data_IF_452034559672
#
_entry.id   IF_452034559672
#
_cell.length_a   1.000
_cell.length_b   1.000
_cell.length_c   1.000
_cell.angle_alpha   90.00
_cell.angle_beta   90.00
_cell.angle_gamma   90.00
#
_symmetry.space_group_name_H-M   'P 1'
#
loop_
_entity.id
_entity.type
_entity.pdbx_description
1 polymer ?
#
# COMPACT_ATOMS: atom_id res chain seq x y z
N UNK A 1 -15.76 14.93 -4.03
CA UNK A 1 -15.63 13.77 -4.01
C UNK A 1 -17.02 13.01 -4.03
N UNK A 2 -16.70 11.80 -5.15
CA UNK A 2 -17.75 11.02 -5.72
C UNK A 2 -18.66 10.33 -4.63
N UNK A 3 -20.56 10.84 -4.65
CA UNK A 3 -21.21 10.29 -3.66
C UNK A 3 -21.24 9.52 -3.22
N UNK A 4 -21.12 8.08 -4.11
CA UNK A 4 -20.84 6.91 -4.00
C UNK A 4 -19.72 6.25 -3.25
N UNK A 5 -18.83 6.60 -2.91
CA UNK A 5 -17.57 6.66 -2.18
C UNK A 5 -17.46 7.53 -1.23
N UNK A 6 -18.46 8.61 -0.97
CA UNK A 6 -18.48 9.65 0.32
C UNK A 6 -19.51 8.60 1.36
N UNK A 7 -20.59 7.69 1.02
CA UNK A 7 -21.32 7.28 1.69
C UNK A 7 -20.81 5.92 2.29
N UNK A 8 -19.75 5.61 1.73
CA UNK A 8 -18.72 4.63 2.76
C UNK A 8 -18.08 4.23 3.14
N UNK A 9 -17.63 6.02 3.54
CA UNK A 9 -16.88 6.55 4.87
C UNK A 9 -18.00 6.59 6.31
N UNK A 10 -17.01 5.80 6.81
CA UNK A 10 -17.75 6.66 8.18
C UNK A 10 -17.44 7.79 8.91
N UNK A 11 -17.72 8.71 8.89
CA UNK A 11 -17.87 10.12 8.54
C UNK A 11 -17.83 10.15 10.76
N UNK A 12 -18.17 9.48 11.51
CA UNK A 12 -18.23 9.26 12.71
C UNK A 12 -17.14 8.77 13.71
N UNK A 13 -16.43 8.33 13.03
CA UNK A 13 -14.77 7.38 13.08
C UNK A 13 -13.50 8.68 11.84
N UNK A 14 -14.46 9.04 11.16
CA UNK A 14 -13.86 10.25 10.61
C UNK A 14 -12.62 10.05 9.62
N UNK A 15 -12.29 11.04 9.05
CA UNK A 15 -11.42 11.80 8.66
C UNK A 15 -10.91 12.44 9.44
N UNK A 16 -9.27 11.30 9.83
CA UNK A 16 -8.53 11.95 10.65
C UNK A 16 -7.03 12.99 9.69
N UNK A 17 -7.25 14.06 10.04
CA UNK A 17 -5.58 14.39 9.70
C UNK A 17 -4.76 14.86 10.80
N UNK A 18 -3.90 13.69 10.92
CA UNK A 18 -2.73 13.64 11.84
C UNK A 18 -1.45 14.70 11.20
N UNK A 19 -1.33 15.77 11.34
CA UNK A 19 -0.21 16.55 10.46
C UNK A 19 -1.07 17.21 9.12
N UNK A 20 0.10 17.77 8.55
CA UNK A 20 0.22 18.52 7.17
C UNK A 20 -0.25 17.26 5.84
N UNK A 21 0.15 16.29 6.09
CA UNK A 21 0.37 14.94 5.44
C UNK A 21 -0.05 13.67 5.51
N UNK A 22 -0.61 13.43 6.63
CA UNK A 22 -1.19 12.24 6.82
C UNK A 22 -3.15 12.34 6.93
N UNK A 23 -3.33 11.45 5.85
CA UNK A 23 -4.69 11.11 5.59
C UNK A 23 -5.38 10.43 5.98
N UNK A 24 -6.42 9.55 7.37
CA UNK A 24 -6.74 8.44 7.47
C UNK A 24 -8.29 8.57 6.79
N UNK A 25 -9.31 7.31 6.08
CA UNK A 25 -10.07 7.18 5.78
C UNK A 25 -11.07 5.77 7.00
N UNK A 26 -11.83 6.41 7.58
CA UNK A 26 -12.72 4.53 7.79
C UNK A 26 -13.51 4.32 7.50
N UNK A 27 -13.54 3.38 6.05
CA UNK A 27 -15.20 2.61 5.94
C UNK A 27 -15.96 1.97 6.94
N UNK A 28 -16.86 2.14 6.19
CA UNK A 28 -18.22 1.10 6.96
C UNK A 28 -18.27 0.04 7.48
N UNK A 29 -17.50 -0.60 6.22
CA UNK A 29 -17.61 -2.36 6.81
C UNK A 29 -16.09 -2.25 7.53
N UNK A 30 -15.34 -1.26 8.23
CA UNK A 30 -13.96 -1.19 9.35
C UNK A 30 -12.97 -1.25 7.96
N UNK A 31 -12.68 -1.19 6.72
CA UNK A 31 -11.29 -1.26 6.41
C UNK A 31 -10.74 0.26 6.77
N UNK A 32 -9.88 0.81 6.07
CA UNK A 32 -9.12 1.73 6.22
C UNK A 32 -8.24 2.02 5.15
N UNK A 33 -8.20 3.00 4.83
CA UNK A 33 -7.28 3.41 3.81
C UNK A 33 -6.27 4.76 4.17
N UNK A 34 -5.33 4.88 4.28
CA UNK A 34 -4.11 5.98 4.87
C UNK A 34 -3.19 6.13 3.93
N UNK A 35 -2.28 7.20 4.13
CA UNK A 35 -1.36 7.47 3.85
C UNK A 35 0.13 7.60 4.79
N UNK A 36 0.94 7.01 4.43
CA UNK A 36 2.12 6.65 4.87
C UNK A 36 3.47 7.29 4.40
N UNK A 37 4.22 7.98 4.78
CA UNK A 37 5.42 8.44 4.57
C UNK A 37 6.40 7.41 4.33
N UNK A 38 7.25 7.24 2.93
CA UNK A 38 8.76 6.11 2.58
C UNK A 38 9.23 6.65 3.49
N UNK A 39 9.35 6.33 4.77
CA UNK A 39 10.37 6.48 6.02
C UNK A 39 10.91 5.51 6.43
N UNK A 40 11.85 5.82 7.44
CA UNK A 40 12.18 4.55 8.35
C UNK A 40 11.43 4.50 9.54
N UNK A 41 10.67 5.55 9.69
CA UNK A 41 9.43 5.87 11.12
C UNK A 41 8.60 5.12 10.92
N UNK A 42 8.44 4.72 9.40
CA UNK A 42 7.10 3.95 9.21
C UNK A 42 7.35 2.40 9.72
N UNK A 43 8.36 2.01 9.47
CA UNK A 43 8.63 0.80 10.02
C UNK A 43 7.79 -0.35 11.13
N UNK A 44 7.61 -1.08 11.41
CA UNK A 44 6.48 -1.37 11.79
C UNK A 44 5.25 -1.47 11.70
N UNK A 45 4.56 -0.58 10.75
CA UNK A 45 3.04 -0.42 10.21
C UNK A 45 2.96 -2.02 9.90
N UNK A 46 1.61 -2.27 9.33
CA UNK A 46 1.31 -3.37 9.16
C UNK A 46 -0.39 -2.79 8.29
N UNK A 47 -0.10 -3.32 7.00
CA UNK A 47 -1.32 -3.35 5.93
C UNK A 47 -1.44 -4.43 4.67
N UNK A 48 -2.29 -4.74 4.48
CA UNK A 48 -3.44 -5.63 3.47
C UNK A 48 -2.40 -5.31 2.10
N UNK A 49 -1.80 -3.95 1.64
CA UNK A 49 -1.35 -4.08 0.17
C UNK A 49 -1.69 -2.29 0.41
N UNK A 50 -1.24 -2.19 -0.74
CA UNK A 50 -0.81 -0.44 -0.94
C UNK A 50 -0.23 -0.31 -2.26
N UNK A 51 -0.23 1.05 -2.56
CA UNK A 51 -0.24 2.09 -3.61
C UNK A 51 0.85 2.74 -3.48
N UNK A 52 2.13 2.65 -4.26
CA UNK A 52 3.30 3.47 -4.49
C UNK A 52 3.29 4.24 -5.35
N UNK A 53 3.09 5.84 -5.43
CA UNK A 53 3.59 6.85 -6.22
C UNK A 53 4.37 7.11 -6.73
N UNK A 54 5.17 7.43 -7.58
CA UNK A 54 6.56 7.89 -8.02
C UNK A 54 7.74 7.48 -7.00
N UNK A 55 7.38 5.76 -7.34
CA UNK A 55 8.45 5.12 -6.72
C UNK A 55 9.83 4.76 -7.29
N UNK A 56 10.20 5.29 -8.38
CA UNK A 56 11.67 6.10 -8.71
C UNK A 56 12.24 6.93 -7.98
N UNK A 57 11.08 7.83 -6.88
CA UNK A 57 11.87 8.80 -5.92
C UNK A 57 12.08 8.12 -4.80
N UNK A 58 11.84 7.04 -4.47
CA UNK A 58 11.94 6.50 -3.03
C UNK A 58 13.37 5.62 -2.93
N UNK A 59 13.79 5.95 -1.95
CA UNK A 59 15.17 5.25 -1.48
C UNK A 59 14.70 4.11 -1.58
N UNK A 60 15.43 3.00 -2.26
CA UNK A 60 15.87 1.67 -2.41
C UNK A 60 15.83 1.04 -1.37
N UNK A 61 16.55 1.42 -0.51
CA UNK A 61 16.80 0.82 0.99
C UNK A 61 15.52 0.68 1.84
N UNK A 62 14.96 1.98 1.38
CA UNK A 62 13.60 2.40 2.11
C UNK A 62 12.08 0.87 1.52
N UNK A 63 12.25 1.53 0.39
CA UNK A 63 11.35 0.78 -0.43
C UNK A 63 11.45 -0.87 -0.06
N UNK A 64 12.62 -1.37 0.05
CA UNK A 64 12.74 -3.24 0.29
C UNK A 64 12.72 -3.44 1.86
N UNK A 65 13.26 -2.71 2.77
CA UNK A 65 13.19 -2.73 3.81
C UNK A 65 12.19 -2.36 4.86
N UNK A 66 11.40 -1.36 4.71
CA UNK A 66 10.55 -0.52 5.26
C UNK A 66 8.81 -0.83 4.64
N UNK A 67 8.68 -0.64 3.39
CA UNK A 67 7.59 -0.22 3.25
C UNK A 67 6.75 -1.96 2.32
N UNK A 68 7.59 -2.39 1.70
CA UNK A 68 7.37 -3.88 1.29
C UNK A 68 7.08 -4.52 2.32
N UNK A 69 7.99 -4.54 3.63
CA UNK A 69 7.36 -5.51 4.90
C UNK A 69 6.20 -4.99 5.54
N UNK A 70 6.01 -3.64 5.39
CA UNK A 70 4.32 -2.95 5.77
C UNK A 70 3.25 -3.42 5.20
N UNK A 71 3.04 -4.22 4.14
CA UNK A 71 2.26 -4.19 3.03
C UNK A 71 2.38 -6.28 3.21
N UNK A 72 2.74 -6.81 3.94
CA UNK A 72 2.99 -8.26 4.02
C UNK A 72 2.00 -9.13 4.73
N UNK A 73 1.02 -8.19 5.23
CA UNK A 73 -0.10 -8.79 6.02
C UNK A 73 -1.47 -9.07 5.06
N UNK A 74 -1.53 -10.41 5.74
CA UNK A 74 -2.41 -11.33 4.98
C UNK A 74 -4.03 -10.49 5.51
N UNK A 75 -4.71 -10.77 4.54
CA UNK A 75 -6.41 -10.13 4.93
C UNK A 75 -7.02 -10.81 5.50
N UNK A 76 -8.24 -10.34 6.53
CA UNK A 76 -8.83 -10.88 7.74
C UNK A 76 -10.05 -10.97 7.14
N UNK A 77 -10.69 -12.00 7.49
CA UNK A 77 -12.26 -12.15 7.28
C UNK A 77 -13.24 -11.48 8.35
N UNK A 78 -14.14 -10.97 8.12
CA UNK A 78 -15.12 -10.77 9.29
C UNK A 78 -15.22 -11.36 10.81
N UNK A 79 -14.77 -12.34 10.49
CA UNK A 79 -14.86 -13.61 11.80
C UNK A 79 -13.17 -13.29 12.23
N UNK A 80 -12.16 -12.34 11.77
CA UNK A 80 -11.25 -12.60 12.32
C UNK A 80 -9.56 -13.36 11.69
N UNK A 81 -10.46 -14.35 11.27
CA UNK A 81 -9.38 -15.26 10.45
C UNK A 81 -8.85 -14.70 9.19
N UNK A 82 -7.76 -15.46 9.09
CA UNK A 82 -6.85 -14.93 7.24
C UNK A 82 -7.10 -16.05 6.80
N UNK A 83 -7.29 -15.56 5.43
CA UNK A 83 -6.96 -16.48 4.26
C UNK A 83 -5.86 -16.77 3.28
N UNK A 84 -4.88 -17.20 3.71
CA UNK A 84 -3.69 -17.39 3.01
C UNK A 84 -3.88 -17.21 1.31
N UNK A 85 -4.72 -18.22 0.79
CA UNK A 85 -5.58 -18.53 -0.84
C UNK A 85 -6.45 -17.35 -1.11
N UNK A 86 -6.47 -16.00 -0.55
CA UNK A 86 -7.56 -14.87 -1.25
C UNK A 86 -6.27 -14.15 -2.03
N UNK A 87 -6.30 -14.13 -3.55
CA UNK A 87 -5.77 -13.80 -4.40
C UNK A 87 -5.66 -12.05 -3.97
N UNK A 88 -5.59 -11.26 -4.01
CA UNK A 88 -5.61 -9.68 -3.19
C UNK A 88 -5.10 -9.90 -2.21
N UNK A 89 -4.47 -10.70 -1.15
CA UNK A 89 -3.45 -10.93 -0.38
C UNK A 89 -2.16 -10.14 -1.28
N UNK A 90 -1.42 -8.93 0.02
CA UNK A 90 -0.40 -8.73 0.41
C UNK A 90 0.09 -7.67 -1.19
N UNK A 91 -1.29 -7.41 -1.90
CA UNK A 91 -1.52 -6.63 -3.27
C UNK A 91 -0.69 -5.36 -3.07
N UNK A 92 0.05 -5.28 -3.89
CA UNK A 92 1.31 -3.82 -4.01
C UNK A 92 1.03 -3.33 -5.57
N UNK A 93 0.81 -2.14 -6.22
CA UNK A 93 0.24 -1.21 -6.62
C UNK A 93 2.10 0.03 -6.95
N UNK A 94 2.38 0.00 -8.20
CA UNK A 94 3.61 0.74 -8.39
C UNK A 94 3.48 1.42 -9.82
N UNK A 95 3.08 2.98 -9.10
CA UNK A 95 2.85 4.00 -9.99
C UNK A 95 4.58 4.65 -10.27
N UNK A 96 4.56 4.76 -11.97
CA UNK A 96 6.00 5.72 -11.59
C UNK A 96 6.23 6.42 -12.57
N UNK A 97 7.01 7.19 -13.27
CA UNK A 97 7.74 7.24 -14.75
C UNK A 97 8.50 6.51 -15.25
N UNK A 98 8.84 6.80 -16.03
CA UNK A 98 10.23 5.86 -16.85
C UNK A 98 11.67 6.13 -15.68
N UNK A 99 11.88 5.48 -15.47
CA UNK A 99 13.87 5.64 -14.56
C UNK A 99 14.72 4.84 -15.20
N UNK A 100 16.06 5.16 -15.19
CA UNK A 100 17.24 4.56 -15.76
C UNK A 100 17.28 2.98 -15.21
N UNK A 101 18.23 2.36 -15.93
CA UNK A 101 18.20 1.30 -15.54
C UNK A 101 19.24 0.95 -14.43
N UNK A 102 19.37 -0.09 -13.48
CA UNK A 102 19.30 -0.35 -11.77
C UNK A 102 18.49 0.62 -10.79
N UNK A 103 17.07 1.40 -11.36
CA UNK A 103 16.57 1.67 -10.32
C UNK A 103 15.41 0.86 -9.89
N UNK A 104 15.10 0.80 -8.89
CA UNK A 104 13.98 0.13 -8.18
C UNK A 104 12.70 -0.75 -8.97
N UNK A 105 12.13 0.41 -9.88
CA UNK A 105 10.82 0.49 -10.81
C UNK A 105 11.47 -0.58 -12.10
N UNK A 106 12.43 0.01 -12.49
CA UNK A 106 12.97 -1.14 -13.78
C UNK A 106 13.19 -2.70 -13.20
N UNK A 107 14.22 -2.59 -12.46
CA UNK A 107 14.78 -3.79 -11.78
C UNK A 107 12.67 -4.56 -11.37
N UNK A 108 12.52 -3.76 -10.96
CA UNK A 108 10.91 -4.62 -10.44
C UNK A 108 9.78 -5.37 -11.21
N UNK A 109 10.12 -4.21 -12.74
CA UNK A 109 9.54 -5.09 -14.12
C UNK A 109 10.25 -5.89 -14.61
N UNK A 110 11.45 -5.73 -14.69
CA UNK A 110 12.23 -7.55 -15.20
C UNK A 110 11.96 -8.37 -14.65
N UNK A 111 11.58 -8.29 -12.97
CA UNK A 111 11.72 -9.27 -12.47
C UNK A 111 9.86 -9.94 -12.51
N UNK A 112 9.06 -8.92 -12.87
CA UNK A 112 8.03 -9.59 -13.21
C UNK A 112 8.27 -10.47 -14.98
N UNK A 113 8.60 -9.61 -15.78
CA UNK A 113 8.86 -10.25 -17.23
C UNK A 113 9.57 -11.67 -17.00
N UNK A 114 10.82 -11.65 -16.14
CA UNK A 114 11.01 -12.99 -16.03
C UNK A 114 10.04 -14.37 -15.26
N UNK A 115 9.47 -13.44 -14.44
CA UNK A 115 8.59 -14.91 -13.94
C UNK A 115 7.05 -14.64 -14.84
N UNK A 116 6.93 -13.91 -16.41
CA UNK A 116 5.65 -14.37 -16.78
C UNK A 116 6.39 -15.68 -17.73
N UNK A 117 7.36 -15.36 -18.28
CA UNK A 117 8.24 -16.64 -18.97
C UNK A 117 8.57 -17.58 -18.43
N UNK A 118 9.13 -18.32 -17.41
CA UNK A 118 9.31 -18.63 -16.64
C UNK A 118 7.87 -19.35 -16.00
#
# INVERSE_FOLDING_TARGET
MIPSFNREIDWGRGKTLEGKDKVRYVFKNGSVLDTLAARESTRGQRRHGGLMEECVGIDDAILREVIIPVMAMSRRAKDGTTNEKEPLNKSQIYITTAGYKGTFPYDRLIGFLVRMVT
#
